data_IF_937906079564
#
_entry.id   IF_937906079564
#
_cell.length_a   1.000
_cell.length_b   1.000
_cell.length_c   1.000
_cell.angle_alpha   90.00
_cell.angle_beta   90.00
_cell.angle_gamma   90.00
#
_symmetry.space_group_name_H-M   'P 1'
#
loop_
_entity.id
_entity.type
_entity.pdbx_description
1 polymer ?
#
# COMPACT_ATOMS: atom_id res chain seq x y z
N UNK A 1 -1.59 -7.32 12.42
CA UNK A 1 -2.96 -7.49 11.79
C UNK A 1 -3.74 -7.76 13.20
N UNK A 2 -4.71 -7.23 13.93
CA UNK A 2 -5.84 -7.38 15.33
C UNK A 2 -6.14 -5.56 15.64
N UNK A 3 -5.15 -5.02 15.83
CA UNK A 3 -5.29 -4.02 16.55
C UNK A 3 -5.63 -2.79 16.22
N UNK A 4 -7.19 -3.04 15.49
CA UNK A 4 -8.08 -1.81 14.80
C UNK A 4 -8.89 -1.96 16.06
N UNK A 5 -8.81 -0.39 16.57
CA UNK A 5 -9.72 -0.12 17.74
C UNK A 5 -11.74 -0.14 17.20
N UNK A 6 -11.68 -0.60 15.77
CA UNK A 6 -12.83 -0.88 14.64
C UNK A 6 -12.94 -2.46 14.87
N UNK A 7 -12.41 -3.03 15.48
CA UNK A 7 -12.62 -4.56 15.28
C UNK A 7 -11.63 -5.06 13.56
N UNK A 8 -12.45 -4.97 12.71
CA UNK A 8 -11.78 -5.28 11.61
C UNK A 8 -11.64 -4.58 10.37
N UNK A 9 -11.66 -3.73 10.81
CA UNK A 9 -11.37 -2.58 9.73
C UNK A 9 -10.14 -2.57 8.74
N UNK A 10 -8.57 -2.92 9.77
CA UNK A 10 -7.57 -3.26 8.83
C UNK A 10 -7.71 -4.82 7.81
N UNK A 11 -7.99 -5.74 8.34
CA UNK A 11 -8.61 -6.73 7.66
C UNK A 11 -9.65 -6.48 6.22
N UNK A 12 -10.67 -5.68 6.41
CA UNK A 12 -11.45 -5.19 5.22
C UNK A 12 -10.64 -4.49 4.28
N UNK A 13 -9.80 -3.43 4.95
CA UNK A 13 -8.32 -3.26 4.16
C UNK A 13 -7.73 -3.52 3.38
N UNK A 14 -7.16 -4.15 4.16
CA UNK A 14 -6.34 -5.62 3.16
C UNK A 14 -6.98 -5.90 2.32
N UNK A 15 -8.50 -6.23 2.52
CA UNK A 15 -9.02 -7.13 1.28
C UNK A 15 -9.27 -6.01 0.27
N UNK A 16 -9.74 -4.93 0.29
CA UNK A 16 -9.55 -3.94 -0.71
C UNK A 16 -8.74 -3.76 -1.49
N UNK A 17 -6.75 -3.50 -0.63
CA UNK A 17 -5.98 -3.10 -1.35
C UNK A 17 -5.41 -4.46 -2.24
N UNK A 18 -5.51 -5.62 -1.67
CA UNK A 18 -5.70 -6.83 -2.64
C UNK A 18 -5.80 -6.86 -3.80
N UNK A 19 -7.88 -6.21 -3.47
CA UNK A 19 -8.13 -5.99 -5.12
C UNK A 19 -7.86 -4.93 -6.10
N UNK A 20 -7.58 -4.20 -5.33
CA UNK A 20 -6.97 -2.91 -5.85
C UNK A 20 -5.50 -3.18 -6.77
N UNK A 21 -4.42 -4.02 -6.49
CA UNK A 21 -3.31 -4.38 -6.85
C UNK A 21 -3.27 -5.23 -7.91
N UNK A 22 -4.96 -6.43 -7.94
CA UNK A 22 -4.95 -7.12 -9.29
C UNK A 22 -5.10 -6.21 -9.81
N UNK A 23 -6.28 -4.96 -9.90
CA UNK A 23 -6.87 -4.35 -10.52
C UNK A 23 -6.47 -3.57 -11.93
N UNK A 24 -5.16 -2.73 -10.30
CA UNK A 24 -3.94 -1.81 -11.10
C UNK A 24 -2.86 -2.96 -12.50
N UNK A 25 -2.77 -4.08 -11.99
CA UNK A 25 -2.22 -5.06 -12.86
C UNK A 25 -2.98 -5.19 -14.06
N UNK A 26 -4.22 -5.51 -13.93
CA UNK A 26 -5.07 -5.72 -15.02
C UNK A 26 -4.83 -4.36 -16.15
N UNK A 27 -4.83 -3.06 -15.31
CA UNK A 27 -4.88 -2.19 -16.28
C UNK A 27 -3.50 -1.74 -17.12
N UNK A 28 -2.52 -2.29 -16.69
CA UNK A 28 -1.26 -1.99 -16.99
C UNK A 28 -0.80 -0.56 -16.33
N UNK A 29 -1.04 -0.95 -15.20
CA UNK A 29 -0.88 0.57 -14.27
C UNK A 29 -0.10 0.23 -13.04
N UNK A 30 0.60 -1.26 -13.12
CA UNK A 30 1.23 -1.67 -11.93
C UNK A 30 0.75 -1.86 -10.39
N UNK A 31 0.36 -3.29 -9.28
CA UNK A 31 -0.15 -3.24 -8.91
C UNK A 31 0.55 -2.57 -7.25
N UNK A 32 2.23 -2.36 -7.39
CA UNK A 32 3.24 -2.30 -6.98
C UNK A 32 2.74 -0.77 -6.63
N UNK A 33 2.21 0.27 -6.94
CA UNK A 33 1.77 1.33 -6.81
C UNK A 33 1.23 1.64 -6.01
N UNK A 34 0.46 0.63 -5.24
CA UNK A 34 -0.35 0.84 -4.12
C UNK A 34 -0.21 -0.37 -2.77
N UNK A 35 0.20 0.29 -1.55
CA UNK A 35 0.38 -0.52 -0.67
C UNK A 35 -0.04 -0.45 0.85
N UNK A 36 -0.26 -1.26 1.63
CA UNK A 36 -0.39 -1.31 2.52
C UNK A 36 0.29 -1.71 4.09
N UNK A 37 0.61 -0.92 5.09
CA UNK A 37 1.49 -1.60 5.51
C UNK A 37 0.34 -0.84 7.27
N UNK A 38 0.78 -2.30 8.53
CA UNK A 38 0.43 -1.95 10.16
C UNK A 38 1.49 -0.89 9.96
N UNK A 39 1.27 0.31 11.43
CA UNK A 39 1.59 1.04 11.87
C UNK A 39 1.12 1.25 12.83
N UNK A 40 1.34 1.05 14.48
CA UNK A 40 1.09 1.32 15.52
C UNK A 40 1.15 3.04 15.90
N UNK A 41 0.25 3.38 16.73
CA UNK A 41 0.39 4.77 17.00
C UNK A 41 1.50 5.60 16.87
N UNK A 42 2.91 4.43 18.33
CA UNK A 42 3.76 5.09 18.96
C UNK A 42 5.47 4.36 17.60
N UNK A 43 4.45 3.95 16.54
CA UNK A 43 6.10 3.11 15.72
C UNK A 43 6.40 4.00 14.85
N UNK A 44 7.39 5.36 15.20
CA UNK A 44 7.87 6.19 14.24
C UNK A 44 8.71 5.00 13.18
N UNK A 45 9.88 4.46 13.62
CA UNK A 45 10.70 3.88 13.10
C UNK A 45 9.60 2.66 11.42
N UNK A 46 8.67 2.72 11.99
CA UNK A 46 7.98 1.58 11.57
C UNK A 46 7.43 2.32 10.29
N UNK A 47 6.97 3.54 10.78
CA UNK A 47 6.22 4.65 9.85
C UNK A 47 7.41 4.87 8.57
N UNK A 48 8.79 5.59 8.62
CA UNK A 48 9.43 5.56 8.11
C UNK A 48 10.21 4.63 7.00
N UNK A 49 10.16 3.03 7.67
CA UNK A 49 10.39 2.03 6.61
C UNK A 49 9.51 2.02 5.82
N UNK A 50 8.23 2.31 5.94
CA UNK A 50 7.18 2.20 5.17
C UNK A 50 7.16 2.94 4.08
N UNK A 51 7.91 3.95 4.53
CA UNK A 51 7.52 5.20 3.25
C UNK A 51 9.11 4.99 2.55
N UNK A 52 9.77 4.56 3.05
CA UNK A 52 11.08 3.92 2.25
C UNK A 52 10.98 2.94 1.06
N UNK A 53 10.32 2.07 1.76
CA UNK A 53 10.01 0.92 0.84
C UNK A 53 8.60 1.49 -0.22
N UNK A 54 7.85 2.12 0.01
CA UNK A 54 7.30 3.26 -0.89
C UNK A 54 7.68 3.63 -2.49
N UNK A 55 8.79 4.87 -1.68
CA UNK A 55 9.42 4.89 -2.82
C UNK A 55 10.21 4.60 -2.95
N UNK A 56 11.22 3.43 -2.50
CA UNK A 56 11.97 2.67 -3.42
C UNK A 56 11.22 1.81 -4.43
N UNK A 57 10.07 1.17 -4.56
CA UNK A 57 9.16 0.52 -5.33
C UNK A 57 8.18 1.30 -6.26
N UNK A 58 7.63 2.43 -5.70
CA UNK A 58 7.68 3.98 -7.10
C UNK A 58 8.47 4.18 -7.87
N UNK A 59 10.25 3.98 -7.17
CA UNK A 59 11.16 4.13 -8.28
C UNK A 59 11.56 3.32 -9.36
N UNK A 60 10.93 1.96 -9.13
CA UNK A 60 11.32 0.68 -9.64
C UNK A 60 9.96 0.26 -10.83
N UNK A 61 8.77 1.01 -10.60
CA UNK A 61 7.50 0.99 -11.24
C UNK A 61 7.66 2.07 -12.26
N UNK A 62 8.37 3.08 -12.10
CA UNK A 62 8.39 4.68 -12.77
C UNK A 62 7.19 5.32 -13.06
N UNK A 63 7.26 6.34 -13.81
CA UNK A 63 6.14 7.23 -13.68
C UNK A 63 4.46 7.10 -14.40
N UNK A 64 3.56 7.31 -13.86
CA UNK A 64 2.33 7.24 -14.29
C UNK A 64 2.00 6.89 -15.37
N UNK A 65 1.59 5.87 -15.82
CA UNK A 65 1.31 5.62 -17.37
C UNK A 65 0.03 6.49 -18.02
N UNK A 66 -0.77 7.47 -17.03
CA UNK A 66 -1.80 8.06 -17.35
C UNK A 66 -1.35 9.32 -17.78
N UNK A 67 0.03 10.11 -17.15
CA UNK A 67 0.35 11.68 -16.62
C UNK A 67 0.78 11.47 -18.42
N UNK A 68 1.00 12.22 -19.11
CA UNK A 68 1.01 12.99 -20.25
C UNK A 68 2.07 13.74 -19.99
#
# INVERSE_FOLDING_TARGET
MGECDFNNGNMKAQTRINFVKRLLNRIGMDGMRVNLYECGAAEFNRFLEAVNDTMEKLEKVGPNPLKN
#
